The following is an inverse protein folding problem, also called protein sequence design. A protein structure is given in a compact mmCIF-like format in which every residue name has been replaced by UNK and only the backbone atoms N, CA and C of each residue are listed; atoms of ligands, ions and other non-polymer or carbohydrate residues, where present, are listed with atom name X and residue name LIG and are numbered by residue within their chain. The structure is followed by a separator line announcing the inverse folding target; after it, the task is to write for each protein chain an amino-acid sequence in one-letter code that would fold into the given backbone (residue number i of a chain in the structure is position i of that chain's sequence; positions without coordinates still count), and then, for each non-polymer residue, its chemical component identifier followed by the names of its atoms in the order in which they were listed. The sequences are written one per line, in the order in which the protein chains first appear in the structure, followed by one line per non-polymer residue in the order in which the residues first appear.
data_IF_596883212800
#
_entry.id   IF_596883212800
#
_cell.length_a   1.000
_cell.length_b   1.000
_cell.length_c   1.000
_cell.angle_alpha   90.00
_cell.angle_beta   90.00
_cell.angle_gamma   90.00
#
_symmetry.space_group_name_H-M   'P 1'
#
loop_
_entity.id
_entity.type
_entity.pdbx_description
1 polymer ?
#
# COMPACT_ATOMS: atom_id res chain seq x y z
N UNK A 1 35.06 -1.01 17.96
CA UNK A 1 33.94 0.28 18.55
C UNK A 1 33.87 1.35 17.31
N UNK A 2 35.02 1.60 16.50
CA UNK A 2 34.84 2.62 15.59
C UNK A 2 33.88 1.94 14.01
N UNK A 3 34.42 0.41 14.31
CA UNK A 3 33.84 -0.05 13.10
C UNK A 3 32.70 -0.33 12.89
N UNK A 4 32.07 -0.43 14.00
CA UNK A 4 30.41 -0.59 14.42
C UNK A 4 30.28 0.93 13.72
N UNK A 5 30.44 1.98 14.25
CA UNK A 5 30.05 3.49 14.22
C UNK A 5 29.96 3.91 12.72
N UNK A 6 31.26 3.50 12.12
CA UNK A 6 31.04 4.13 10.68
C UNK A 6 30.11 2.89 10.17
N UNK A 7 29.87 1.40 10.42
CA UNK A 7 29.05 0.93 9.68
C UNK A 7 27.31 0.90 9.95
N UNK A 8 27.03 1.84 11.37
CA UNK A 8 25.64 2.13 10.96
C UNK A 8 25.40 3.58 10.81
N UNK A 9 26.64 4.24 10.50
CA UNK A 9 26.48 5.37 9.97
C UNK A 9 26.71 5.80 8.40
N UNK A 10 26.80 4.41 7.63
CA UNK A 10 26.57 4.61 6.66
C UNK A 10 25.58 3.92 5.95
N UNK A 11 24.99 2.82 7.31
CA UNK A 11 23.54 2.47 6.94
C UNK A 11 22.45 3.39 6.49
N UNK A 12 22.60 4.49 8.05
CA UNK A 12 21.76 5.27 7.68
C UNK A 12 21.38 6.24 6.58
N UNK A 13 22.95 6.74 6.21
CA UNK A 13 23.17 7.18 4.71
C UNK A 13 22.18 6.82 3.59
N UNK A 14 22.12 5.25 3.74
CA UNK A 14 21.54 4.61 2.45
C UNK A 14 20.16 4.60 2.90
N UNK A 15 19.32 4.36 4.15
CA UNK A 15 18.31 4.54 4.37
C UNK A 15 17.35 6.09 4.00
N UNK A 16 18.47 7.00 4.25
CA UNK A 16 18.07 8.85 3.87
C UNK A 16 18.10 8.71 2.58
N UNK A 17 18.75 7.87 1.55
CA UNK A 17 19.38 7.83 0.25
C UNK A 17 17.32 7.56 -0.48
N UNK A 18 17.75 5.87 0.45
CA UNK A 18 16.11 5.65 -0.42
C UNK A 18 14.40 5.55 -0.51
N UNK A 19 14.78 6.63 1.30
CA UNK A 19 13.53 7.74 1.24
C UNK A 19 13.18 9.21 0.14
N UNK A 20 14.43 9.06 -0.35
CA UNK A 20 14.78 9.99 -0.71
C UNK A 20 14.21 9.74 -2.15
N UNK A 21 15.05 8.94 -3.02
CA UNK A 21 14.26 8.36 -4.01
C UNK A 21 12.66 8.24 -4.00
N UNK A 22 12.18 7.23 -2.70
CA UNK A 22 10.77 7.32 -2.90
C UNK A 22 9.99 8.35 -3.08
N UNK A 23 10.47 9.66 -2.24
CA UNK A 23 9.87 10.69 -2.20
C UNK A 23 9.90 11.72 -3.74
N UNK A 24 10.82 11.66 -4.31
CA UNK A 24 11.13 12.06 -5.27
C UNK A 24 10.19 11.36 -6.57
N UNK A 25 10.04 10.24 -6.42
CA UNK A 25 9.56 9.07 -7.67
C UNK A 25 8.22 9.30 -7.24
N UNK A 26 7.35 8.88 -5.86
CA UNK A 26 6.83 8.32 -5.48
C UNK A 26 5.53 9.67 -5.34
N UNK A 27 5.94 11.19 -5.18
CA UNK A 27 5.57 12.09 -5.17
C UNK A 27 4.73 12.60 -6.38
N UNK A 28 5.42 13.01 -7.34
CA UNK A 28 4.76 12.98 -9.17
C UNK A 28 4.22 12.18 -9.84
N UNK A 29 4.12 10.92 -9.43
CA UNK A 29 3.64 9.70 -9.89
C UNK A 29 1.74 9.83 -9.06
N UNK A 30 2.29 9.66 -7.98
CA UNK A 30 0.90 9.05 -7.18
C UNK A 30 -0.04 10.86 -6.71
N UNK A 31 0.23 11.87 -7.17
CA UNK A 31 0.48 13.53 -7.20
C UNK A 31 -0.48 13.37 -8.59
N UNK A 32 0.18 13.28 -9.65
CA UNK A 32 -0.46 12.79 -11.05
C UNK A 32 -1.70 12.20 -11.25
N UNK A 33 -1.75 10.26 -10.93
CA UNK A 33 -2.34 10.00 -10.51
C UNK A 33 -3.94 10.14 -10.18
N UNK A 34 -3.32 10.73 -8.69
CA UNK A 34 -4.52 11.23 -7.93
C UNK A 34 -5.44 12.28 -8.77
N UNK A 35 -4.83 12.83 -9.47
CA UNK A 35 -4.91 14.35 -10.60
C UNK A 35 -5.98 13.80 -11.50
N UNK A 36 -6.00 12.75 -12.11
CA UNK A 36 -6.35 12.08 -13.44
C UNK A 36 -7.53 11.49 -12.87
N UNK A 37 -7.09 10.82 -11.55
CA UNK A 37 -8.73 9.83 -10.80
C UNK A 37 -9.83 10.59 -11.00
N UNK A 38 -9.17 11.81 -10.32
CA UNK A 38 -10.46 12.73 -9.41
C UNK A 38 -11.06 13.65 -11.35
N UNK A 39 -10.25 14.24 -11.95
CA UNK A 39 -10.63 14.73 -13.09
C UNK A 39 -11.41 13.83 -14.26
N UNK A 40 -10.83 12.30 -14.19
CA UNK A 40 -11.00 11.62 -15.28
C UNK A 40 -12.14 10.52 -15.12
N UNK A 41 -12.11 10.08 -13.65
CA UNK A 41 -13.18 8.85 -13.55
C UNK A 41 -13.91 9.05 -12.84
N UNK A 42 -14.27 10.74 -12.37
CA UNK A 42 -15.66 11.00 -11.77
C UNK A 42 -16.37 10.55 -10.44
N UNK A 43 -15.37 9.80 -9.63
CA UNK A 43 -15.57 8.93 -8.49
C UNK A 43 -16.91 8.02 -8.85
N UNK A 44 -17.62 7.99 -9.83
CA UNK A 44 -18.66 6.70 -10.24
C UNK A 44 -18.62 5.65 -10.13
N UNK A 45 -16.82 4.86 -10.26
CA UNK A 45 -16.97 3.67 -10.04
C UNK A 45 -16.41 3.14 -8.98
N UNK A 46 -16.67 1.54 -7.99
CA UNK A 46 -16.29 1.48 -7.00
C UNK A 46 -14.65 1.46 -6.96
N UNK A 47 -14.23 1.01 -8.12
CA UNK A 47 -12.54 0.82 -8.31
C UNK A 47 -11.99 2.20 -8.19
N UNK A 48 -12.23 3.26 -8.79
CA UNK A 48 -11.65 4.67 -8.44
C UNK A 48 -11.85 5.02 -7.14
N UNK A 49 -12.55 4.94 -6.39
CA UNK A 49 -13.31 5.50 -5.03
C UNK A 49 -11.47 4.57 -4.10
N UNK A 50 -11.31 3.70 -4.40
CA UNK A 50 -10.78 2.95 -3.63
C UNK A 50 -8.86 3.27 -4.18
N UNK A 51 -8.65 3.42 -5.56
CA UNK A 51 -7.47 3.74 -5.83
C UNK A 51 -7.28 5.24 -5.22
N UNK A 52 -8.26 6.12 -5.38
CA UNK A 52 -8.25 7.27 -5.04
C UNK A 52 -7.78 7.34 -3.65
N UNK A 53 -7.89 6.98 -2.44
CA UNK A 53 -7.96 6.08 -1.05
C UNK A 53 -6.66 5.79 -1.17
N UNK A 54 -6.07 5.27 -2.21
CA UNK A 54 -4.49 4.24 -1.70
C UNK A 54 -3.24 5.28 -2.45
N UNK A 55 -3.74 6.47 -3.56
CA UNK A 55 -2.87 7.32 -3.54
C UNK A 55 -2.94 8.76 -2.32
N UNK A 56 -4.10 8.54 -2.16
CA UNK A 56 -4.22 9.35 -0.63
C UNK A 56 -3.63 9.27 0.30
N UNK A 57 -3.20 8.01 0.98
CA UNK A 57 -2.36 7.28 1.35
C UNK A 57 -1.00 7.45 1.10
N UNK A 58 -0.76 6.80 -0.43
CA UNK A 58 0.95 7.45 -0.08
C UNK A 58 1.41 8.31 -0.35
N UNK A 59 0.28 9.81 -0.84
CA UNK A 59 0.71 10.93 -0.77
C UNK A 59 1.05 10.99 1.07
N UNK A 60 0.36 10.81 1.74
CA UNK A 60 0.05 11.14 3.55
C UNK A 60 1.68 11.09 3.79
N UNK A 61 2.21 9.49 3.41
CA UNK A 61 3.26 8.84 3.62
C UNK A 61 4.54 9.89 3.19
N UNK A 62 4.28 9.89 1.63
CA UNK A 62 5.90 10.09 1.04
C UNK A 62 5.46 11.89 1.73
N UNK A 63 4.39 12.84 2.34
CA UNK A 63 4.73 13.85 2.79
C UNK A 63 5.43 14.04 4.17
N UNK A 64 5.50 12.79 4.46
CA UNK A 64 6.02 12.56 5.84
C UNK A 64 7.31 12.37 5.94
N UNK A 65 7.67 11.77 4.31
CA UNK A 65 9.20 11.01 4.29
C UNK A 65 10.27 12.14 4.51
N UNK A 66 10.24 13.68 4.07
CA UNK A 66 11.53 14.48 5.04
C UNK A 66 12.00 14.20 5.89
N UNK A 67 10.89 14.53 7.31
CA UNK A 67 11.17 14.39 8.38
C UNK A 67 12.10 13.05 8.45
N UNK A 68 11.48 12.25 8.04
CA UNK A 68 12.53 10.63 8.13
C UNK A 68 14.28 10.55 7.64
N UNK A 69 14.16 11.59 6.32
CA UNK A 69 15.26 11.60 5.75
C UNK A 69 16.32 12.51 6.37
N UNK A 70 15.68 13.44 7.20
CA UNK A 70 16.54 14.38 8.37
C UNK A 70 17.10 13.56 9.38
N UNK A 71 16.19 13.02 10.04
CA UNK A 71 16.53 11.69 11.05
C UNK A 71 17.90 11.06 10.92
N UNK A 72 17.05 10.40 9.63
CA UNK A 72 18.55 9.62 9.40
C UNK A 72 20.00 9.99 9.04
N UNK A 73 19.76 11.35 8.05
CA UNK A 73 20.79 12.04 8.03
C UNK A 73 21.48 12.83 8.98
N UNK A 74 21.40 13.55 9.87
CA UNK A 74 21.80 13.93 11.26
C UNK A 74 21.49 13.61 12.41
N UNK A 75 20.90 12.04 12.92
CA UNK A 75 20.68 11.54 13.98
C UNK A 75 19.84 12.28 14.98
N UNK A 76 19.57 13.14 14.28
CA UNK A 76 18.48 14.45 15.20
C UNK A 76 16.86 14.40 15.11
N UNK A 77 16.14 14.60 16.34
CA UNK A 77 14.85 14.78 16.05
C UNK A 77 14.53 16.58 16.38
N UNK A 78 14.16 17.15 15.54
CA UNK A 78 13.78 18.82 16.16
C UNK A 78 12.84 19.28 16.49
N UNK A 79 11.76 18.19 16.14
CA UNK A 79 10.45 18.38 16.19
C UNK A 79 9.80 17.58 17.63
N UNK A 80 8.50 17.66 18.24
CA UNK A 80 8.20 17.46 19.01
C UNK A 80 7.81 15.78 19.36
N UNK A 81 7.98 15.72 20.46
CA UNK A 81 6.87 13.94 20.03
C UNK A 81 6.25 13.02 19.60
N UNK A 82 5.06 14.46 19.87
CA UNK A 82 3.72 13.96 19.03
C UNK A 82 3.73 14.26 17.78
N UNK A 83 5.31 15.42 16.89
CA UNK A 83 5.14 14.61 15.99
C UNK A 83 5.81 13.92 14.96
N UNK A 84 6.91 12.71 16.21
CA UNK A 84 7.42 12.19 16.06
C UNK A 84 6.07 10.39 15.78
N UNK A 85 5.08 10.61 17.05
CA UNK A 85 4.21 9.83 16.66
C UNK A 85 3.15 9.73 15.89
N UNK A 86 2.86 11.31 15.21
CA UNK A 86 2.02 10.90 14.19
C UNK A 86 2.52 10.74 12.96
N UNK A 87 4.46 11.06 12.82
CA UNK A 87 4.71 10.56 11.77
C UNK A 87 4.78 9.34 11.70
N UNK A 88 4.96 7.96 12.58
CA UNK A 88 5.12 7.04 13.08
C UNK A 88 4.11 6.49 12.85
N UNK A 89 2.66 6.72 13.02
CA UNK A 89 1.44 6.64 12.99
C UNK A 89 1.29 6.42 11.17
N UNK A 90 1.60 7.77 10.42
CA UNK A 90 1.01 8.19 9.14
C UNK A 90 2.36 6.75 7.95
N UNK A 91 2.95 6.17 8.61
CA UNK A 91 4.11 5.34 8.00
C UNK A 91 3.03 3.69 8.49
N UNK A 92 2.64 3.40 9.74
CA UNK A 92 2.01 2.43 9.84
C UNK A 92 0.38 2.30 9.01
N UNK A 93 0.08 3.43 9.03
CA UNK A 93 -1.15 3.38 8.84
C UNK A 93 -1.08 3.42 7.22
N UNK A 94 -0.58 4.04 6.20
CA UNK A 94 -0.06 3.77 4.69
C UNK A 94 -0.08 1.92 4.77
N UNK A 95 0.91 1.22 5.28
CA UNK A 95 1.10 0.16 5.17
C UNK A 95 0.14 -0.77 5.26
N UNK A 96 -0.72 -0.71 6.36
CA UNK A 96 -2.22 -1.24 6.88
C UNK A 96 -2.94 -1.05 5.72
N UNK A 97 -3.54 0.40 5.22
CA UNK A 97 -4.36 0.81 4.58
C UNK A 97 -4.20 0.39 2.93
N UNK A 98 -3.19 0.49 2.80
CA UNK A 98 -2.94 -0.46 1.33
C UNK A 98 -2.77 -1.62 1.29
N UNK A 99 -2.58 -1.87 1.97
CA UNK A 99 -2.68 -3.97 2.08
C UNK A 99 -4.67 -4.00 1.80
N UNK A 100 -5.14 -3.21 2.79
CA UNK A 100 -6.18 -3.24 2.42
C UNK A 100 -7.31 -2.95 0.88
N UNK A 101 -7.05 -1.52 0.86
CA UNK A 101 -7.11 -1.01 -0.29
C UNK A 101 -7.18 -1.80 -1.86
N UNK A 102 -5.90 -1.80 -2.00
CA UNK A 102 -4.81 -3.42 -3.12
C UNK A 102 -5.76 -4.41 -3.16
N UNK A 103 -6.08 -5.22 -1.61
CA UNK A 103 -7.02 -6.19 -1.82
C UNK A 103 -8.71 -5.65 -2.23
N UNK A 104 -8.93 -4.95 -2.26
CA UNK A 104 -10.66 -4.55 -2.63
C UNK A 104 -10.54 -3.94 -3.90
N UNK A 105 -9.74 -3.97 -4.43
CA UNK A 105 -9.34 -3.44 -5.70
C UNK A 105 -9.01 -4.89 -6.73
N UNK A 106 -8.82 -5.57 -6.35
CA UNK A 106 -8.45 -7.04 -6.29
C UNK A 106 -9.90 -7.78 -6.23
N UNK A 107 -10.37 -7.51 -5.72
CA UNK A 107 -12.00 -8.29 -5.26
C UNK A 107 -13.02 -7.50 -6.21
N UNK A 108 -13.26 -6.40 -6.07
CA UNK A 108 -14.00 -5.31 -7.12
C UNK A 108 -13.43 -5.73 -8.89
N UNK A 109 -12.24 -6.43 -9.00
CA UNK A 109 -11.63 -6.63 -10.50
C UNK A 109 -12.03 -8.02 -10.71
N UNK A 110 -12.03 -8.79 -9.61
CA UNK A 110 -12.77 -10.31 -9.76
C UNK A 110 -14.91 -10.25 -10.13
N UNK A 111 -15.16 -9.37 -9.41
CA UNK A 111 -16.38 -9.61 -9.08
C UNK A 111 -16.93 -8.98 -10.22
N UNK A 112 -16.02 -7.83 -10.87
CA UNK A 112 -16.28 -7.68 -12.26
C UNK A 112 -16.06 -8.79 -13.43
N UNK A 113 -15.20 -9.01 -13.89
CA UNK A 113 -14.74 -10.27 -14.83
C UNK A 113 -15.44 -11.70 -14.40
N UNK A 114 -15.65 -12.05 -13.09
CA UNK A 114 -16.07 -13.06 -13.10
C UNK A 114 -17.99 -13.30 -12.91
N UNK A 115 -18.21 -11.89 -11.89
CA UNK A 115 -20.14 -12.16 -11.95
C UNK A 115 -20.37 -10.70 -12.16
N UNK A 116 -20.35 -10.20 -13.73
CA UNK A 116 -20.28 -8.87 -13.77
C UNK A 116 -22.38 -8.79 -13.37
N UNK A 117 -23.28 -9.25 -14.01
CA UNK A 117 -24.80 -9.03 -13.28
C UNK A 117 -24.90 -9.02 -12.04
N UNK A 118 -24.54 -10.06 -11.60
CA UNK A 118 -24.97 -10.82 -10.27
C UNK A 118 -24.18 -9.63 -9.27
N UNK A 119 -23.18 -9.31 -9.18
CA UNK A 119 -22.02 -8.00 -8.23
C UNK A 119 -22.74 -6.60 -8.57
N UNK A 120 -23.61 -6.39 -9.35
CA UNK A 120 -24.19 -4.95 -9.98
C UNK A 120 -24.39 -4.38 -8.86
N UNK A 121 -25.20 -4.81 -7.67
CA UNK A 121 -25.50 -3.68 -6.23
C UNK A 121 -24.61 -3.75 -5.39
N UNK A 122 -23.48 -4.25 -5.31
CA UNK A 122 -22.06 -4.03 -4.84
C UNK A 122 -21.28 -3.24 -5.12
N UNK A 123 -21.26 -3.08 -6.18
CA UNK A 123 -20.29 -2.31 -7.20
C UNK A 123 -20.98 -0.99 -7.14
N UNK A 124 -20.85 -0.57 -6.60
CA UNK A 124 -21.61 0.92 -6.19
C UNK A 124 -20.45 1.79 -5.73
N UNK A 125 -20.72 3.22 -6.13
CA UNK A 125 -19.44 4.46 -5.05
C UNK A 125 -20.24 4.53 -3.93
N UNK A 126 -21.09 4.67 -3.65
CA UNK A 126 -22.05 4.70 -1.97
C UNK A 126 -21.34 3.64 -1.30
N UNK A 127 -21.20 1.94 -1.81
CA UNK A 127 -20.72 1.15 -0.87
C UNK A 127 -19.39 0.85 -1.03
N UNK A 128 -18.29 1.24 -2.06
CA UNK A 128 -16.99 1.64 -1.98
C UNK A 128 -16.62 2.96 -1.15
N UNK A 129 -17.29 3.68 -0.95
CA UNK A 129 -17.10 5.21 0.14
C UNK A 129 -17.11 4.35 1.68
N UNK A 130 -18.09 3.38 1.64
CA UNK A 130 -18.65 3.06 3.41
C UNK A 130 -17.42 1.57 3.18
N UNK A 131 -16.86 0.98 2.02
CA UNK A 131 -15.44 0.32 2.22
C UNK A 131 -14.56 1.16 2.89
N UNK A 132 -14.59 2.44 2.28
CA UNK A 132 -12.66 2.80 2.32
C UNK A 132 -13.03 3.63 3.88
N UNK A 133 -14.09 4.06 4.03
CA UNK A 133 -14.71 4.88 6.08
C UNK A 133 -14.36 3.37 6.49
N UNK A 134 -14.82 2.09 6.47
CA UNK A 134 -14.44 1.31 7.32
C UNK A 134 -13.22 0.81 7.53
N UNK A 135 -12.33 1.26 6.32
CA UNK A 135 -11.08 0.82 6.31
C UNK A 135 -10.50 1.62 7.38
N UNK A 136 -10.40 2.95 7.00
CA UNK A 136 -9.76 4.15 7.69
C UNK A 136 -10.38 4.09 9.28
N UNK A 137 -11.46 3.84 9.51
CA UNK A 137 -11.87 3.46 11.01
C UNK A 137 -11.04 2.11 11.65
N UNK A 138 -10.79 1.51 10.90
CA UNK A 138 -10.69 0.23 11.41
C UNK A 138 -8.54 -0.26 11.82
N UNK A 139 -8.03 1.04 11.29
CA UNK A 139 -6.53 1.25 10.68
C UNK A 139 -6.73 1.79 11.71
N UNK A 140 -7.53 3.33 12.09
CA UNK A 140 -6.94 3.97 13.41
C UNK A 140 -7.44 3.24 14.57
N UNK A 141 -8.04 2.23 14.67
CA UNK A 141 -8.35 1.82 15.90
C UNK A 141 -7.20 0.51 15.88
N UNK A 142 -6.88 0.06 15.15
CA UNK A 142 -5.69 -0.70 15.21
C UNK A 142 -3.88 0.00 15.41
N UNK A 143 -4.31 1.25 15.22
CA UNK A 143 -2.92 1.81 16.32
C UNK A 143 -3.06 2.34 17.28
N UNK A 144 -5.01 2.50 17.81
CA UNK A 144 -4.71 3.22 19.34
C UNK A 144 -3.72 2.71 20.59
N UNK A 145 -3.36 1.00 20.51
CA UNK A 145 -2.92 0.90 21.69
C UNK A 145 -1.64 1.09 21.49
N UNK A 146 -0.85 1.31 20.04
CA UNK A 146 0.64 1.51 19.84
C UNK A 146 0.82 3.04 19.81
N UNK A 147 -0.56 3.44 20.18
CA UNK A 147 -0.07 5.65 20.29
C UNK A 147 -0.03 5.29 21.70
N UNK A 148 -1.21 5.28 22.50
CA UNK A 148 -1.14 4.96 23.74
C UNK A 148 0.12 4.28 25.00
N UNK A 149 0.67 3.51 24.22
CA UNK A 149 2.25 2.82 25.04
C UNK A 149 2.95 3.97 24.40
N UNK A 150 3.35 4.69 23.00
CA UNK A 150 4.52 5.59 22.59
C UNK A 150 4.07 6.47 23.60
N UNK A 151 3.07 7.24 24.32
CA UNK A 151 2.60 8.46 24.97
C UNK A 151 2.94 8.26 26.38
N UNK A 152 3.27 6.76 26.65
CA UNK A 152 3.41 6.28 27.84
C UNK A 152 5.25 6.56 28.23
N UNK A 153 5.66 6.07 26.93
CA UNK A 153 7.03 5.94 27.12
C UNK A 153 8.28 7.08 26.63
N UNK A 154 7.25 8.61 26.36
CA UNK A 154 7.65 9.52 25.80
C UNK A 154 8.64 10.58 26.25
N UNK A 155 9.31 9.63 27.31
CA UNK A 155 10.20 10.80 27.88
C UNK A 155 11.70 10.34 27.59
N UNK A 156 12.14 9.30 26.25
CA UNK A 156 13.99 9.34 25.70
C UNK A 156 13.13 9.77 24.44
N UNK A 157 15.11 10.62 23.66
CA UNK A 157 14.94 11.37 22.75
C UNK A 157 15.54 10.71 21.49
N UNK A 158 15.10 9.69 21.34
CA UNK A 158 15.38 9.13 19.92
C UNK A 158 13.75 8.65 18.92
N UNK A 159 13.59 9.39 18.42
CA UNK A 159 12.50 8.83 17.59
C UNK A 159 12.81 8.01 16.24
N UNK A 160 12.27 7.00 15.95
CA UNK A 160 12.44 6.48 15.02
C UNK A 160 13.82 5.02 14.76
N UNK A 161 14.28 5.35 16.00
CA UNK A 161 15.61 4.39 16.46
C UNK A 161 15.11 2.87 17.27
N UNK A 162 15.86 1.94 16.54
CA UNK A 162 15.35 0.79 16.39
C UNK A 162 16.03 -0.12 17.63
N UNK A 163 15.94 0.51 18.80
CA UNK A 163 16.55 0.30 20.03
C UNK A 163 15.80 -0.81 20.33
N UNK A 164 15.90 -2.40 20.70
CA UNK A 164 14.89 -3.66 21.17
C UNK A 164 14.60 -2.99 22.35
N UNK A 165 14.62 -2.01 23.43
CA UNK A 165 14.39 -1.72 24.82
C UNK A 165 13.41 -0.89 24.81
N UNK A 166 13.16 -0.21 23.56
CA UNK A 166 12.35 1.07 23.65
C UNK A 166 11.14 0.89 22.80
N UNK A 167 10.68 -0.66 22.52
CA UNK A 167 9.39 -0.33 21.81
C UNK A 167 8.87 -1.94 23.04
N UNK A 168 7.40 -0.87 23.38
CA UNK A 168 6.78 -2.12 24.29
C UNK A 168 5.48 -1.99 22.64
N UNK A 169 5.13 -1.28 21.82
CA UNK A 169 3.95 -1.16 20.84
C UNK A 169 3.50 -2.34 20.30
N UNK A 170 4.37 -2.90 19.90
CA UNK A 170 4.06 -4.27 19.23
C UNK A 170 4.36 -5.39 20.59
N UNK A 171 3.18 -5.32 21.36
CA UNK A 171 3.00 -7.08 21.92
C UNK A 171 2.84 -7.66 21.01
N UNK A 172 3.47 -9.34 21.08
CA UNK A 172 3.82 -10.48 20.20
C UNK A 172 2.46 -10.57 19.57
N UNK A 173 1.40 -10.39 20.47
CA UNK A 173 -0.16 -10.83 20.05
C UNK A 173 -0.43 -10.10 18.82
N UNK A 174 -0.28 -8.13 19.02
CA UNK A 174 -0.70 -7.21 17.72
C UNK A 174 0.17 -7.48 16.53
N UNK A 175 1.69 -8.19 17.05
CA UNK A 175 2.34 -8.84 16.20
C UNK A 175 1.55 -9.83 14.88
N UNK A 176 1.18 -10.45 15.96
CA UNK A 176 0.92 -12.02 15.40
C UNK A 176 -0.54 -11.42 14.18
N UNK A 177 -1.04 -11.05 15.12
CA UNK A 177 -2.82 -10.25 14.24
C UNK A 177 -1.96 -9.76 13.30
N UNK A 178 -1.50 -8.88 12.95
CA UNK A 178 -1.00 -7.93 11.91
C UNK A 178 -0.40 -9.06 11.25
N UNK A 179 0.32 -10.16 11.14
CA UNK A 179 0.70 -10.93 10.39
C UNK A 179 -0.13 -12.00 9.62
N UNK A 180 -1.23 -12.22 10.74
CA UNK A 180 -2.25 -13.20 10.00
C UNK A 180 -3.02 -12.45 9.02
N UNK A 181 -3.32 -10.67 9.16
CA UNK A 181 -4.02 -10.36 8.49
C UNK A 181 -3.48 -9.81 7.04
N UNK A 182 -2.33 -10.06 7.24
CA UNK A 182 -1.40 -9.48 5.52
C UNK A 182 -1.27 -11.51 5.53
N UNK A 183 -1.36 -12.09 5.92
CA UNK A 183 -1.49 -13.23 5.12
C UNK A 183 -3.13 -13.62 4.49
N UNK A 184 -4.12 -13.27 5.80
CA UNK A 184 -5.30 -13.43 4.76
C UNK A 184 -5.81 -12.88 3.90
N UNK A 185 -5.18 -11.23 3.44
CA UNK A 185 -5.30 -10.66 2.68
C UNK A 185 -4.43 -10.95 1.14
N UNK A 186 -3.44 -11.51 1.52
CA UNK A 186 -2.57 -12.21 -0.19
C UNK A 186 -3.48 -13.81 -0.01
N UNK A 187 -3.75 -14.52 0.86
CA UNK A 187 -4.69 -15.21 0.58
C UNK A 187 -5.53 -15.40 -0.42
N UNK A 188 -6.78 -14.00 -0.07
CA UNK A 188 -7.49 -13.42 -0.70
C UNK A 188 -6.87 -13.14 -2.17
N UNK A 189 -6.43 -12.18 -2.54
CA UNK A 189 -5.42 -11.72 -3.48
C UNK A 189 -5.35 -12.84 -3.91
N UNK A 190 -4.61 -14.27 -3.61
CA UNK A 190 -4.36 -15.29 -4.67
C UNK A 190 -5.36 -16.49 -5.44
N UNK A 191 -6.66 -16.26 -4.05
CA UNK A 191 -8.21 -16.89 -4.86
C UNK A 191 -8.39 -16.12 -5.87
N UNK A 192 -8.56 -14.67 -6.14
CA UNK A 192 -8.86 -13.81 -6.78
C UNK A 192 -8.17 -14.16 -8.02
N UNK A 193 -7.02 -14.36 -8.40
CA UNK A 193 -5.90 -14.56 -9.38
C UNK A 193 -6.12 -15.81 -10.05
N UNK A 194 -6.41 -16.73 -9.16
CA UNK A 194 -6.90 -17.80 -9.85
C UNK A 194 -7.96 -18.34 -10.36
N UNK A 195 -8.99 -17.76 -9.55
CA UNK A 195 -10.35 -17.59 -10.04
C UNK A 195 -10.94 -16.82 -11.67
N UNK A 196 -10.00 -15.77 -11.26
CA UNK A 196 -9.75 -15.12 -13.00
C UNK A 196 -9.20 -15.44 -13.86
N UNK A 197 -7.94 -16.18 -13.56
CA UNK A 197 -7.08 -16.79 -14.41
C UNK A 197 -7.92 -17.88 -15.04
N UNK A 198 -9.04 -18.73 -14.11
CA UNK A 198 -9.46 -19.63 -14.30
C UNK A 198 -10.78 -19.72 -15.62
N UNK A 199 -11.01 -18.55 -15.03
CA UNK A 199 -12.85 -17.55 -16.12
C UNK A 199 -11.78 -17.43 -17.72
N UNK A 200 -11.22 -16.99 -17.42
CA UNK A 200 -9.98 -16.30 -18.42
C UNK A 200 -9.60 -16.94 -19.46
N UNK A 201 -9.63 -18.53 -19.25
CA UNK A 201 -8.80 -19.51 -19.77
C UNK A 201 -9.99 -20.12 -20.31
N UNK A 202 -11.15 -20.14 -19.68
CA UNK A 202 -12.19 -21.57 -20.19
C UNK A 202 -12.65 -20.44 -21.00
N UNK A 203 -12.97 -19.00 -21.35
CA UNK A 203 -14.26 -17.98 -22.23
C UNK A 203 -13.48 -17.37 -23.23
N UNK A 204 -12.08 -17.39 -23.16
CA UNK A 204 -11.57 -16.84 -23.90
C UNK A 204 -10.06 -17.00 -24.62
N UNK A 205 -10.72 -18.42 -25.65
CA UNK A 205 -9.64 -19.06 -26.38
C UNK A 205 -9.11 -18.69 -27.59
N UNK A 206 -9.24 -17.63 -28.03
CA UNK A 206 -9.31 -17.05 -29.15
C UNK A 206 -8.29 -16.15 -28.73
N UNK A 207 -7.18 -16.75 -29.88
CA UNK A 207 -6.05 -15.92 -30.01
C UNK A 207 -5.74 -14.33 -30.46
N UNK A 208 -7.03 -13.49 -30.59
CA UNK A 208 -7.24 -12.31 -30.88
C UNK A 208 -7.51 -11.74 -29.86
N UNK A 209 -7.71 -12.15 -28.45
CA UNK A 209 -7.93 -10.80 -27.51
C UNK A 209 -6.94 -11.04 -26.00
N UNK A 210 -5.66 -11.95 -26.79
CA UNK A 210 -4.39 -12.30 -25.70
C UNK A 210 -4.02 -10.89 -24.94
N UNK A 211 -4.14 -9.97 -25.90
CA UNK A 211 -3.56 -8.75 -24.93
C UNK A 211 -4.75 -7.95 -24.56
N UNK A 212 -6.13 -8.07 -24.23
CA UNK A 212 -7.00 -7.79 -22.92
C UNK A 212 -6.85 -8.58 -22.04
N UNK A 213 -6.58 -10.41 -22.16
CA UNK A 213 -5.97 -11.04 -21.30
C UNK A 213 -5.48 -10.75 -20.36
N UNK A 214 -4.14 -10.86 -20.90
CA UNK A 214 -2.81 -9.68 -20.41
C UNK A 214 -2.59 -8.72 -19.49
N UNK A 215 -3.53 -7.58 -20.14
CA UNK A 215 -3.52 -6.51 -19.35
C UNK A 215 -4.43 -6.58 -17.80
N UNK A 216 -5.54 -7.42 -17.55
CA UNK A 216 -6.42 -7.64 -16.85
C UNK A 216 -5.70 -8.45 -16.32
N UNK A 217 -5.06 -9.62 -16.30
CA UNK A 217 -3.90 -10.85 -15.12
C UNK A 217 -2.89 -9.71 -14.87
N UNK A 218 -2.54 -8.54 -15.37
CA UNK A 218 -1.49 -7.81 -15.05
C UNK A 218 -1.68 -7.38 -13.80
N UNK A 219 -3.05 -6.91 -13.68
CA UNK A 219 -3.58 -6.01 -12.17
C UNK A 219 -3.33 -7.33 -11.31
N UNK A 220 -3.59 -8.21 -11.36
CA UNK A 220 -3.34 -9.36 -10.41
C UNK A 220 -2.18 -9.77 -9.93
N UNK A 221 -1.19 -10.08 -10.58
CA UNK A 221 0.16 -10.18 -10.64
C UNK A 221 0.72 -9.21 -10.51
N UNK A 222 0.85 -7.82 -10.59
CA UNK A 222 1.15 -6.91 -9.75
C UNK A 222 0.69 -6.81 -8.07
N UNK A 223 -0.33 -7.01 -8.00
CA UNK A 223 -1.00 -6.86 -6.39
C UNK A 223 0.00 -8.05 -6.18
N UNK A 224 0.51 -9.26 -6.39
CA UNK A 224 0.64 -10.18 -5.35
C UNK A 224 2.04 -10.14 -5.42
N UNK A 225 2.60 -9.32 -6.52
CA UNK A 225 4.05 -8.83 -6.32
C UNK A 225 4.29 -7.62 -5.08
N UNK A 226 3.43 -6.73 -4.79
CA UNK A 226 3.44 -5.70 -3.86
C UNK A 226 3.34 -6.81 -2.69
N UNK A 227 2.08 -7.99 -2.57
CA UNK A 227 2.49 -8.56 -1.17
C UNK A 227 3.32 -9.41 -0.80
N UNK A 228 3.94 -10.07 -2.43
CA UNK A 228 5.38 -10.37 -1.75
C UNK A 228 6.68 -9.91 -1.02
N UNK A 229 6.66 -8.68 -2.08
CA UNK A 229 7.96 -7.86 -1.86
C UNK A 229 7.76 -7.16 -0.82
N UNK A 230 6.49 -5.99 -0.86
CA UNK A 230 6.33 -4.74 -0.20
C UNK A 230 5.67 -5.86 1.75
N UNK A 231 5.24 -6.11 1.35
CA UNK A 231 3.69 -6.38 2.74
C UNK A 231 4.67 -7.71 3.68
N UNK A 232 4.77 -8.64 2.59
CA UNK A 232 5.25 -10.13 3.36
C UNK A 232 6.34 -9.82 4.07
N UNK A 233 7.88 -9.42 3.71
CA UNK A 233 8.64 -9.56 4.16
C UNK A 233 8.73 -8.87 5.78
N UNK A 234 8.13 -7.67 5.97
CA UNK A 234 7.81 -7.13 6.68
C UNK A 234 7.22 -7.43 7.63
N UNK A 235 5.68 -8.69 7.76
CA UNK A 235 5.01 -8.99 8.44
C UNK A 235 5.62 -9.98 9.43
N UNK A 236 6.53 -10.98 8.57
CA UNK A 236 7.39 -12.00 9.37
C UNK A 236 8.78 -11.68 9.78
N UNK A 237 9.41 -10.75 9.40
CA UNK A 237 10.41 -10.29 9.87
C UNK A 237 9.92 -9.43 11.59
N UNK A 238 8.89 -8.72 11.39
CA UNK A 238 8.05 -8.08 12.53
C UNK A 238 7.39 -9.04 13.62
N UNK A 239 7.62 -10.74 13.23
CA UNK A 239 7.22 -11.74 14.34
C UNK A 239 8.54 -12.57 14.34
N UNK A 240 9.20 -12.45 13.84
CA UNK A 240 10.33 -13.72 13.86
C UNK A 240 11.58 -12.78 14.01
N UNK A 241 12.01 -11.93 14.22
CA UNK A 241 13.23 -11.03 13.88
C UNK A 241 13.42 -10.24 15.04
N UNK A 242 15.08 -9.77 15.19
CA UNK A 242 15.09 -8.66 16.11
C UNK A 242 15.03 -7.57 15.78
N UNK A 243 14.66 -6.48 16.47
CA UNK A 243 14.03 -5.38 16.11
C UNK A 243 15.19 -4.55 15.04
N UNK A 244 16.56 -4.49 15.32
CA UNK A 244 17.78 -3.84 14.82
C UNK A 244 17.86 -4.21 13.31
N UNK A 245 17.26 -5.87 12.83
CA UNK A 245 16.92 -6.05 11.54
C UNK A 245 16.08 -6.17 10.83
N UNK A 246 14.92 -5.48 11.54
CA UNK A 246 13.58 -4.84 11.09
C UNK A 246 13.71 -3.61 9.94
N UNK A 247 14.87 -2.98 9.83
CA UNK A 247 15.26 -1.75 9.46
C UNK A 247 15.22 -1.66 7.59
N UNK A 248 15.70 -2.34 7.05
CA UNK A 248 15.72 -2.89 5.78
C UNK A 248 14.29 -3.51 5.26
N UNK A 249 13.86 -4.39 6.04
CA UNK A 249 11.99 -4.60 5.77
C UNK A 249 11.54 -3.46 5.34
N UNK A 250 11.53 -2.54 6.45
CA UNK A 250 10.42 -1.11 6.25
C UNK A 250 10.87 -0.16 5.17
N UNK A 251 12.14 -0.34 4.78
CA UNK A 251 12.96 0.00 3.43
C UNK A 251 11.90 -0.64 2.27
N UNK A 252 11.96 -1.42 2.23
CA UNK A 252 11.30 -2.53 1.40
C UNK A 252 9.77 -2.46 1.28
N UNK A 253 9.07 -2.44 2.55
CA UNK A 253 7.57 -1.96 2.20
C UNK A 253 7.04 -0.76 1.71
N UNK A 254 8.16 0.09 2.34
CA UNK A 254 7.76 1.96 1.60
C UNK A 254 7.53 1.98 0.14
N UNK A 255 8.76 0.77 -0.72
CA UNK A 255 8.81 0.67 -1.89
C UNK A 255 7.30 0.59 -2.70
N UNK A 256 6.47 0.10 -1.72
CA UNK A 256 5.19 0.16 -2.21
C UNK A 256 4.78 1.40 -3.09
N UNK A 257 4.82 2.20 -2.22
CA UNK A 257 4.18 3.70 -2.51
C UNK A 257 4.69 4.08 -3.63
N UNK A 258 5.99 3.95 -4.96
CA UNK A 258 6.59 4.12 -6.17
C UNK A 258 6.04 3.00 -6.77
N UNK A 259 5.41 1.40 -6.55
CA UNK A 259 4.66 0.78 -7.30
C UNK A 259 3.27 0.64 -7.51
N UNK A 260 2.28 1.09 -7.02
CA UNK A 260 0.99 1.50 -6.77
C UNK A 260 0.80 2.61 -7.89
N UNK A 261 1.39 3.56 -8.37
CA UNK A 261 1.37 3.76 -9.71
C UNK A 261 0.99 3.20 -10.95
N UNK A 262 1.52 1.70 -10.74
CA UNK A 262 1.63 0.57 -11.90
C UNK A 262 0.45 0.39 -12.06
N UNK A 263 -0.54 -0.08 -10.95
CA UNK A 263 -1.22 -0.32 -10.24
C UNK A 263 -2.41 0.34 -11.23
N UNK A 264 -2.64 1.57 -10.65
CA UNK A 264 -3.34 2.64 -11.26
C UNK A 264 -3.13 2.61 -13.18
N UNK A 265 -2.22 2.73 -13.82
CA UNK A 265 -1.92 3.02 -15.17
C UNK A 265 -2.54 1.33 -16.30
N UNK A 266 -2.26 0.17 -15.15
CA UNK A 266 -2.84 -0.90 -16.21
C UNK A 266 -4.38 -0.94 -15.42
N UNK A 267 -4.94 -0.36 -14.57
CA UNK A 267 -6.00 -0.36 -13.95
C UNK A 267 -7.08 0.91 -14.91
N UNK A 268 -6.52 1.81 -15.64
CA UNK A 268 -6.98 2.79 -16.46
C UNK A 268 -7.10 1.76 -18.06
N UNK A 269 -5.79 1.25 -19.09
CA UNK A 269 -5.98 0.84 -19.97
C UNK A 269 -6.34 -0.29 -20.16
N UNK A 270 -6.95 -1.52 -18.79
CA UNK A 270 -7.96 -2.11 -18.80
C UNK A 270 -9.36 -1.95 -19.25
N UNK A 271 -9.55 -0.66 -18.71
CA UNK A 271 -11.33 0.18 -18.46
C UNK A 271 -11.31 1.01 -20.09
N UNK A 272 -10.21 1.32 -20.82
CA UNK A 272 -10.15 2.57 -21.41
C UNK A 272 -10.24 1.90 -23.07
N UNK A 273 -9.33 0.86 -23.46
CA UNK A 273 -9.88 0.12 -24.68
C UNK A 273 -10.94 -0.56 -24.74
N UNK A 274 -11.43 -1.08 -23.60
CA UNK A 274 -13.15 -1.57 -23.93
C UNK A 274 -14.09 -0.42 -24.03
N UNK A 275 -14.01 0.72 -23.68
CA UNK A 275 -14.05 2.16 -24.10
C UNK A 275 -14.40 2.66 -25.40
N UNK A 276 -13.51 2.56 -26.00
CA UNK A 276 -12.77 2.52 -27.25
C UNK A 276 -13.60 1.51 -28.00
N UNK A 277 -13.17 0.63 -28.02
CA UNK A 277 -13.66 -0.66 -29.01
C UNK A 277 -15.44 -0.78 -28.55
N UNK A 278 -16.04 -0.05 -27.61
CA UNK A 278 -17.46 0.31 -27.31
C UNK A 278 -18.14 1.15 -28.20
N UNK A 279 -17.82 2.45 -29.09
CA UNK A 279 -17.79 3.49 -29.31
C UNK A 279 -17.33 3.62 -30.98
N UNK A 280 -17.92 2.77 -31.81
CA UNK A 280 -18.01 2.79 -33.33
C UNK A 280 -18.92 3.23 -33.83
N UNK A 281 -19.55 3.78 -33.21
CA UNK A 281 -20.84 4.14 -33.65
C UNK A 281 -21.12 5.78 -33.69
N UNK A 282 -19.73 6.73 -33.56
CA UNK A 282 -19.75 8.12 -33.81
C UNK A 282 -19.08 8.87 -35.51
N UNK A 283 -18.99 8.19 -36.24
CA UNK A 283 -18.46 8.52 -37.68
C UNK A 283 -19.45 8.17 -39.00
N UNK A 284 -20.50 8.37 -39.20
CA UNK A 284 -21.74 8.93 -40.06
C UNK A 284 -21.77 10.24 -40.49
#
# INVERSE_FOLDING_TARGET
LATGFNATCLSDRVYAGVFGCIMVIGLPLNAASLWILLRRHSLKSPNAVFMVNLALSDLLVIISLPMRIYFHATREWPLSNMACLIITMLFRNNLRSSTFFITFISVDRLLAVVYPLRSRHLRTSSNAWKGAAMVWLFVLVLNVPETLDFLKNANHSSCFDFSPEWRPGLTKDIAFVYFVLIVTMLAVNIVCTVMVAWVLRRHLSDSAKINNKMNVMLIFVMNLVLFAICFLPLSIGVVTVKPTELKPLICLSAVNCCLDPFLYYFSFDGFWKKKEDADPAREQ
#
